data_IF_346278197417
#
_entry.id   IF_346278197417
#
_cell.length_a   1.000
_cell.length_b   1.000
_cell.length_c   1.000
_cell.angle_alpha   90.00
_cell.angle_beta   90.00
_cell.angle_gamma   90.00
#
_symmetry.space_group_name_H-M   'P 1'
#
loop_
_entity.id
_entity.type
_entity.pdbx_description
1 polymer ?
#
# COMPACT_ATOMS: atom_id res chain seq x y z
N UNK A 1 57.71 -0.33 2.68
CA UNK A 1 57.00 -0.95 3.53
C UNK A 1 55.13 -1.38 2.49
N UNK A 2 55.41 -2.39 2.21
CA UNK A 2 54.31 -3.21 1.98
C UNK A 2 53.08 -3.19 1.86
N UNK A 3 51.67 -2.55 1.23
CA UNK A 3 50.67 -2.88 0.89
C UNK A 3 50.41 -3.67 0.43
N UNK A 4 49.39 -4.80 0.80
CA UNK A 4 49.14 -6.32 -0.29
C UNK A 4 47.21 -5.55 -0.20
N UNK A 5 46.74 -5.47 -1.76
CA UNK A 5 45.13 -4.67 -1.68
C UNK A 5 43.95 -6.51 -1.39
N UNK A 6 42.99 -6.32 -0.68
CA UNK A 6 42.10 -7.22 -0.63
C UNK A 6 41.17 -7.39 -1.69
N UNK A 7 40.92 -8.49 -2.11
CA UNK A 7 40.14 -9.33 -2.60
C UNK A 7 38.60 -9.27 -2.31
N UNK A 8 37.50 -8.84 -3.04
CA UNK A 8 36.50 -8.85 -3.16
C UNK A 8 35.79 -10.61 -3.55
N UNK A 9 34.81 -11.07 -2.96
CA UNK A 9 33.91 -12.89 -3.38
C UNK A 9 33.71 -12.50 -4.34
N UNK A 10 33.28 -13.32 -5.11
CA UNK A 10 32.93 -13.38 -6.22
C UNK A 10 31.73 -14.14 -6.06
N UNK A 11 30.09 -13.51 -6.27
CA UNK A 11 28.96 -14.56 -6.10
C UNK A 11 29.07 -15.40 -7.10
N UNK A 12 28.73 -16.69 -6.41
CA UNK A 12 28.44 -18.26 -7.15
C UNK A 12 27.07 -17.97 -7.53
N UNK A 13 26.51 -18.34 -8.84
CA UNK A 13 25.45 -18.36 -9.34
C UNK A 13 25.11 -20.19 -8.92
N UNK A 14 23.91 -20.10 -7.99
CA UNK A 14 23.33 -21.32 -8.61
C UNK A 14 21.85 -21.67 -10.05
N UNK A 15 22.20 -22.29 -10.53
CA UNK A 15 21.50 -22.92 -11.26
C UNK A 15 20.28 -24.14 -10.72
N UNK A 16 19.14 -23.74 -11.33
CA UNK A 16 18.10 -24.37 -10.72
C UNK A 16 17.76 -25.28 -11.88
N UNK A 17 18.19 -26.55 -11.57
CA UNK A 17 17.54 -28.10 -12.40
C UNK A 17 16.00 -27.91 -12.69
N UNK A 18 15.31 -27.96 -13.77
CA UNK A 18 13.84 -28.19 -13.77
C UNK A 18 13.94 -30.23 -14.14
N UNK A 19 12.99 -30.46 -13.26
CA UNK A 19 12.69 -31.78 -13.44
C UNK A 19 10.99 -31.96 -14.06
N UNK A 20 10.89 -32.35 -14.91
CA UNK A 20 9.21 -32.63 -15.41
C UNK A 20 9.30 -34.04 -15.00
N UNK A 21 7.89 -34.33 -14.58
CA UNK A 21 7.28 -35.75 -14.54
C UNK A 21 6.07 -35.95 -15.51
N UNK A 22 5.91 -36.97 -16.67
CA UNK A 22 4.60 -36.95 -17.14
C UNK A 22 3.86 -38.24 -16.40
N UNK A 23 3.00 -38.25 -16.48
CA UNK A 23 2.30 -39.24 -15.66
C UNK A 23 0.78 -39.39 -16.84
N UNK A 24 0.27 -40.69 -17.38
CA UNK A 24 -0.68 -41.31 -18.35
C UNK A 24 -1.71 -41.21 -18.03
N UNK A 25 -2.78 -40.59 -19.08
CA UNK A 25 -4.00 -40.78 -19.13
C UNK A 25 -4.72 -42.03 -19.19
N UNK A 26 -5.46 -42.17 -18.39
CA UNK A 26 -6.33 -43.94 -18.65
C UNK A 26 -8.05 -43.55 -19.04
N UNK A 27 -8.37 -43.51 -19.84
CA UNK A 27 -9.69 -43.27 -20.57
C UNK A 27 -10.79 -44.47 -20.41
N UNK A 28 -11.72 -44.09 -18.98
CA UNK A 28 -12.59 -44.98 -18.88
C UNK A 28 -14.22 -44.66 -19.32
N UNK A 29 -15.11 -44.93 -20.42
CA UNK A 29 -16.10 -44.23 -20.74
C UNK A 29 -17.08 -45.17 -20.20
N UNK A 30 -18.24 -44.21 -19.47
CA UNK A 30 -19.21 -44.91 -18.41
C UNK A 30 -20.57 -43.65 -19.02
N UNK A 31 -21.44 -44.04 -19.61
CA UNK A 31 -22.23 -43.16 -19.96
C UNK A 31 -23.44 -42.99 -19.14
N UNK A 32 -24.15 -42.67 -18.32
CA UNK A 32 -25.42 -42.73 -17.40
C UNK A 32 -26.24 -41.43 -17.45
N UNK A 33 -27.48 -41.23 -17.91
CA UNK A 33 -28.47 -40.52 -17.51
C UNK A 33 -28.43 -39.28 -16.86
N UNK A 34 -28.44 -38.14 -17.54
CA UNK A 34 -29.04 -36.88 -16.95
C UNK A 34 -30.10 -36.63 -16.55
N UNK A 35 -30.45 -36.32 -15.40
CA UNK A 35 -31.54 -35.11 -14.88
C UNK A 35 -31.12 -33.68 -14.53
N UNK A 36 -31.05 -32.99 -14.68
CA UNK A 36 -30.40 -31.68 -14.67
C UNK A 36 -31.18 -31.24 -13.44
N UNK A 37 -30.85 -31.56 -12.69
CA UNK A 37 -30.69 -30.36 -11.42
C UNK A 37 -29.48 -29.41 -11.05
N UNK A 38 -29.57 -28.57 -12.02
CA UNK A 38 -29.30 -26.96 -11.71
C UNK A 38 -29.11 -27.08 -10.06
N UNK A 39 -28.03 -27.48 -9.60
CA UNK A 39 -27.53 -27.48 -8.21
C UNK A 39 -26.81 -25.77 -8.11
N UNK A 40 -27.86 -24.94 -7.83
CA UNK A 40 -27.55 -23.57 -6.98
C UNK A 40 -26.07 -23.78 -6.21
N UNK A 41 -25.45 -23.04 -6.93
CA UNK A 41 -23.94 -22.74 -6.23
C UNK A 41 -24.52 -21.87 -5.15
N UNK A 42 -23.80 -22.86 -3.82
CA UNK A 42 -24.62 -22.04 -2.65
C UNK A 42 -23.77 -20.53 -2.68
N UNK A 43 -24.76 -19.75 -2.52
CA UNK A 43 -24.49 -17.76 -2.55
C UNK A 43 -23.95 -17.84 -1.28
N UNK A 44 -22.63 -17.86 -1.06
CA UNK A 44 -22.10 -17.89 -0.04
C UNK A 44 -21.91 -15.90 0.15
N UNK A 45 -22.69 -15.57 1.38
CA UNK A 45 -22.50 -14.34 1.78
C UNK A 45 -21.51 -13.67 1.66
N UNK A 46 -21.69 -12.75 1.34
CA UNK A 46 -20.28 -11.35 0.97
C UNK A 46 -19.41 -11.24 2.19
N UNK A 47 -20.65 -11.40 3.57
CA UNK A 47 -20.08 -11.27 4.86
C UNK A 47 -19.23 -12.53 5.53
N UNK A 48 -19.53 -13.75 4.49
CA UNK A 48 -18.74 -14.84 5.53
C UNK A 48 -18.07 -15.53 4.92
N UNK A 49 -17.56 -14.82 3.26
CA UNK A 49 -16.71 -14.70 2.80
C UNK A 49 -15.18 -13.91 2.93
N UNK A 50 -15.66 -12.82 4.05
CA UNK A 50 -15.32 -11.84 4.03
C UNK A 50 -14.45 -12.25 5.18
N UNK A 51 -15.06 -12.82 6.05
CA UNK A 51 -15.07 -13.75 7.11
C UNK A 51 -13.44 -14.61 6.89
N UNK A 52 -14.09 -15.73 6.57
CA UNK A 52 -12.86 -16.89 5.94
C UNK A 52 -12.12 -16.27 5.66
N UNK A 53 -11.72 -15.31 4.61
CA UNK A 53 -10.78 -14.78 4.30
C UNK A 53 -9.62 -14.25 5.40
N UNK A 54 -10.19 -13.44 5.97
CA UNK A 54 -9.52 -12.98 7.49
C UNK A 54 -9.28 -13.89 7.91
N UNK A 55 -9.80 -15.31 8.06
CA UNK A 55 -9.70 -16.14 9.01
C UNK A 55 -8.40 -16.78 8.27
N UNK A 56 -8.30 -16.55 6.90
CA UNK A 56 -7.00 -17.41 6.53
C UNK A 56 -5.85 -16.67 6.66
N UNK A 57 -5.79 -15.26 6.68
CA UNK A 57 -4.66 -14.53 6.81
C UNK A 57 -4.29 -14.88 8.37
N UNK A 58 -5.00 -14.77 9.29
CA UNK A 58 -4.95 -15.07 10.96
C UNK A 58 -3.95 -16.56 10.31
N UNK A 59 -4.67 -17.37 10.16
CA UNK A 59 -3.88 -18.89 10.07
C UNK A 59 -2.52 -18.96 9.89
N UNK A 60 -1.89 -17.84 9.11
CA UNK A 60 -0.59 -17.69 8.95
C UNK A 60 0.24 -16.80 9.60
N UNK A 61 0.07 -16.59 10.83
CA UNK A 61 0.17 -15.87 12.07
C UNK A 61 0.13 -14.40 11.98
N UNK A 62 -0.59 -13.93 11.31
CA UNK A 62 -0.86 -12.78 11.53
C UNK A 62 -2.06 -12.39 12.88
N UNK A 63 -1.59 -11.53 13.70
CA UNK A 63 -2.17 -11.15 15.28
C UNK A 63 -3.63 -11.10 15.23
N UNK A 64 -3.72 -9.99 14.13
CA UNK A 64 -5.05 -9.31 14.16
C UNK A 64 -5.33 -8.83 12.59
N UNK A 65 -7.01 -9.27 12.07
CA UNK A 65 -7.10 -8.66 10.80
C UNK A 65 -8.24 -7.85 10.89
N UNK A 66 -8.69 -6.53 10.48
CA UNK A 66 -9.95 -5.93 10.57
C UNK A 66 -10.15 -5.74 8.79
N UNK A 67 -11.26 -5.96 8.30
CA UNK A 67 -11.07 -5.83 7.26
C UNK A 67 -13.03 -5.30 7.00
N UNK A 68 -13.21 -4.45 5.98
CA UNK A 68 -14.33 -3.52 5.56
C UNK A 68 -14.45 -3.79 4.44
N UNK A 69 -15.88 -3.95 3.23
CA UNK A 69 -16.68 -4.24 1.92
C UNK A 69 -17.82 -3.24 2.27
N UNK A 70 -17.35 -2.39 0.63
CA UNK A 70 -18.72 -1.70 0.65
C UNK A 70 -19.00 -2.35 -0.27
N UNK A 71 -20.31 -2.37 -0.58
CA UNK A 71 -20.98 -3.25 -1.47
C UNK A 71 -21.51 -1.78 -2.91
N UNK A 72 -21.86 -2.21 -4.00
CA UNK A 72 -22.40 -1.16 -4.49
C UNK A 72 -23.92 -0.58 -4.39
N UNK A 73 -24.80 -1.83 -3.51
CA UNK A 73 -25.77 -1.02 -2.91
C UNK A 73 -25.80 -0.26 -1.57
N UNK A 74 -24.73 0.03 -1.17
CA UNK A 74 -24.36 0.47 -0.09
C UNK A 74 -23.85 0.48 0.94
N UNK A 75 -24.07 -0.99 1.41
CA UNK A 75 -24.11 -1.94 2.60
C UNK A 75 -22.38 -1.71 3.01
N UNK A 76 -22.43 -2.04 4.53
CA UNK A 76 -21.27 -1.82 4.89
C UNK A 76 -20.80 -3.43 6.14
N UNK A 77 -20.41 -3.98 5.02
CA UNK A 77 -20.08 -5.53 5.65
C UNK A 77 -18.18 -5.62 6.11
N UNK A 78 -18.43 -5.84 7.42
CA UNK A 78 -17.05 -6.15 7.80
C UNK A 78 -16.94 -7.49 8.97
N UNK A 79 -15.76 -7.78 8.76
CA UNK A 79 -14.92 -8.53 9.54
C UNK A 79 -13.70 -8.36 10.36
N UNK A 80 -13.56 -9.28 11.25
CA UNK A 80 -12.37 -9.08 11.87
C UNK A 80 -11.88 -10.91 12.23
N UNK A 81 -10.86 -11.12 12.10
CA UNK A 81 -9.95 -12.22 13.02
C UNK A 81 -8.96 -12.08 13.66
N UNK A 82 -8.93 -12.76 14.46
CA UNK A 82 -7.21 -13.04 15.27
C UNK A 82 -7.89 -11.95 16.77
N UNK A 83 -7.12 -11.51 17.26
CA UNK A 83 -6.67 -10.56 18.01
C UNK A 83 -6.41 -9.06 18.00
N UNK A 84 -6.27 -8.14 18.97
CA UNK A 84 -6.16 -6.91 18.88
C UNK A 84 -4.90 -6.76 19.98
N UNK A 85 -4.68 -8.11 20.69
CA UNK A 85 -3.63 -7.66 21.55
C UNK A 85 -3.21 -9.46 22.26
N UNK A 86 -2.34 -9.53 22.21
CA UNK A 86 -1.72 -11.37 22.91
C UNK A 86 -1.94 -11.68 23.90
N UNK A 87 -1.54 -10.40 25.02
CA UNK A 87 -1.13 -10.69 25.96
C UNK A 87 -2.86 -10.57 26.90
N UNK A 88 -4.09 -9.88 26.35
CA UNK A 88 -5.00 -9.37 26.68
C UNK A 88 -5.87 -10.70 26.41
N UNK A 89 -5.69 -10.46 24.96
CA UNK A 89 -6.64 -11.54 24.17
C UNK A 89 -7.53 -11.03 23.18
N UNK A 90 -7.73 -9.28 23.77
CA UNK A 90 -8.92 -8.63 23.11
C UNK A 90 -9.01 -9.00 21.89
N UNK A 91 -10.64 -8.75 21.62
CA UNK A 91 -10.78 -8.98 19.89
C UNK A 91 -10.46 -7.96 18.77
N UNK A 92 -10.32 -7.79 18.06
CA UNK A 92 -9.67 -6.61 16.86
C UNK A 92 -11.14 -6.04 16.81
N UNK A 93 -10.93 -4.95 16.67
CA UNK A 93 -12.27 -3.64 16.76
C UNK A 93 -12.47 -3.69 14.81
N UNK A 94 -13.86 -3.68 14.65
CA UNK A 94 -14.14 -3.71 13.14
C UNK A 94 -13.83 -2.32 12.93
N UNK A 95 -13.77 -0.71 13.87
CA UNK A 95 -13.51 0.31 13.49
C UNK A 95 -12.33 1.17 13.84
N UNK A 96 -11.31 0.00 14.36
CA UNK A 96 -10.15 0.29 14.67
C UNK A 96 -9.31 1.62 13.79
N UNK A 97 -8.62 2.45 14.58
CA UNK A 97 -7.45 2.92 13.76
C UNK A 97 -6.17 2.01 14.03
N UNK A 98 -5.42 2.99 12.81
CA UNK A 98 -4.25 1.95 12.57
C UNK A 98 -3.48 2.70 11.53
N UNK A 99 -2.31 2.46 11.55
CA UNK A 99 -1.25 3.55 10.64
C UNK A 99 -1.07 3.24 8.91
N UNK A 100 -1.76 3.46 8.27
CA UNK A 100 -1.92 3.53 7.24
C UNK A 100 -0.52 3.70 5.97
N UNK A 101 0.21 3.39 6.71
CA UNK A 101 1.84 3.90 5.81
C UNK A 101 1.47 4.32 4.33
N UNK A 102 2.40 3.67 3.63
CA UNK A 102 2.08 4.11 2.24
C UNK A 102 1.01 4.54 1.35
N UNK A 103 -0.54 4.14 2.40
CA UNK A 103 -1.57 4.45 1.37
C UNK A 103 -1.66 5.80 1.67
N UNK A 104 -0.95 6.40 2.55
CA UNK A 104 -0.59 8.37 2.48
C UNK A 104 -0.38 8.87 0.98
N UNK A 105 0.60 8.08 0.30
CA UNK A 105 0.63 8.63 -0.80
C UNK A 105 -0.55 8.97 -1.81
N UNK A 106 -1.18 8.25 -2.24
CA UNK A 106 -2.46 8.43 -2.53
C UNK A 106 -3.58 9.99 -2.04
N UNK A 107 -3.16 9.98 -0.91
CA UNK A 107 -3.34 11.42 -0.42
C UNK A 107 -2.81 12.71 -0.92
N UNK A 108 -1.32 12.44 -0.78
CA UNK A 108 -0.76 13.52 -1.48
C UNK A 108 -0.80 13.63 -2.57
N UNK A 109 -0.78 12.68 -3.52
CA UNK A 109 -1.04 12.31 -5.10
C UNK A 109 -2.18 12.88 -5.41
N UNK A 110 -3.17 13.11 -4.69
CA UNK A 110 -4.70 13.97 -4.53
C UNK A 110 -4.60 15.24 -4.81
N UNK A 111 -3.72 15.90 -3.92
CA UNK A 111 -3.39 17.33 -3.29
C UNK A 111 -2.61 17.68 -4.28
N UNK A 112 -1.65 17.07 -4.96
CA UNK A 112 -0.50 17.43 -5.97
C UNK A 112 -2.15 17.63 -7.35
N UNK A 113 -2.65 16.62 -7.63
CA UNK A 113 -3.48 16.93 -8.86
C UNK A 113 -4.75 17.37 -8.44
N UNK A 114 -5.33 18.09 -7.97
CA UNK A 114 -5.93 19.54 -7.38
C UNK A 114 -5.48 20.49 -7.62
N UNK A 115 -4.15 20.53 -6.97
CA UNK A 115 -3.11 21.80 -7.61
C UNK A 115 -2.97 21.74 -8.36
N UNK A 116 -2.88 20.95 -9.74
CA UNK A 116 -2.33 20.90 -11.19
C UNK A 116 -4.02 21.28 -11.56
N UNK A 117 -4.79 20.99 -11.11
CA UNK A 117 -6.21 21.27 -11.75
C UNK A 117 -7.18 23.00 -11.37
N UNK A 118 -6.05 23.27 -9.99
CA UNK A 118 -6.15 24.63 -9.90
C UNK A 118 -5.26 25.75 -10.92
N UNK A 119 -4.49 25.19 -11.45
CA UNK A 119 -3.30 25.86 -12.50
C UNK A 119 -2.15 26.18 -11.53
N UNK A 120 -2.32 26.05 -10.40
CA UNK A 120 -0.81 26.35 -9.36
C UNK A 120 0.57 25.57 -9.78
N UNK A 121 0.24 24.40 -10.28
CA UNK A 121 1.57 23.95 -10.54
C UNK A 121 1.70 23.29 -12.11
N UNK A 122 2.19 22.58 -12.87
CA UNK A 122 1.91 21.47 -13.80
C UNK A 122 2.83 20.24 -13.28
N UNK A 123 2.37 19.02 -13.87
CA UNK A 123 2.91 17.83 -13.64
C UNK A 123 4.04 17.96 -14.61
N UNK A 124 4.36 18.52 -15.09
CA UNK A 124 5.49 18.21 -16.12
C UNK A 124 6.59 19.46 -15.29
N UNK A 125 6.60 20.36 -14.16
CA UNK A 125 6.67 20.85 -13.56
C UNK A 125 7.79 20.13 -13.15
N UNK A 126 9.41 20.99 -13.38
CA UNK A 126 10.64 19.89 -12.78
C UNK A 126 10.95 20.38 -11.43
N UNK A 127 11.32 19.76 -10.38
CA UNK A 127 11.51 19.99 -9.14
C UNK A 127 12.19 20.74 -8.61
N UNK A 128 13.56 20.96 -9.30
CA UNK A 128 14.00 22.07 -9.40
C UNK A 128 13.51 24.01 -9.58
N UNK A 129 12.66 23.86 -10.55
CA UNK A 129 11.38 24.49 -10.58
C UNK A 129 10.88 25.32 -8.81
N UNK A 130 10.61 24.24 -7.69
CA UNK A 130 9.70 24.35 -6.58
C UNK A 130 10.61 24.53 -6.06
N UNK A 131 12.22 23.36 -5.52
CA UNK A 131 12.66 23.07 -4.93
C UNK A 131 14.29 23.53 -5.12
N UNK A 132 14.83 24.64 -5.29
CA UNK A 132 15.66 25.05 -6.18
C UNK A 132 16.94 24.44 -5.51
N UNK A 133 18.10 23.77 -6.26
CA UNK A 133 19.16 22.94 -4.74
C UNK A 133 18.95 22.03 -4.18
N UNK A 134 17.57 21.37 -4.40
CA UNK A 134 17.41 20.02 -2.98
C UNK A 134 17.72 19.36 -3.79
N UNK A 135 17.50 18.73 -5.26
CA UNK A 135 17.87 17.23 -6.07
C UNK A 135 19.27 17.72 -6.59
N UNK A 136 20.30 17.54 -6.54
CA UNK A 136 21.45 17.89 -6.62
C UNK A 136 22.81 16.71 -6.24
N UNK A 137 23.92 16.78 -7.20
CA UNK A 137 24.87 15.96 -6.78
C UNK A 137 25.07 14.35 -7.07
N UNK A 138 26.51 14.08 -7.05
CA UNK A 138 26.40 12.46 -7.31
C UNK A 138 25.88 11.77 -9.01
N UNK A 139 25.14 12.96 -9.60
CA UNK A 139 24.58 12.63 -11.12
C UNK A 139 23.07 12.91 -10.77
N UNK A 140 22.65 13.08 -9.39
CA UNK A 140 20.91 13.56 -9.30
C UNK A 140 20.95 15.54 -9.84
N UNK A 141 20.02 15.61 -11.02
CA UNK A 141 19.40 16.49 -11.05
C UNK A 141 17.95 16.98 -11.23
N UNK A 142 17.59 17.62 -10.69
CA UNK A 142 15.77 18.39 -10.15
C UNK A 142 15.43 18.66 -11.11
N UNK A 143 16.49 19.48 -12.49
CA UNK A 143 16.43 19.63 -14.11
C UNK A 143 15.31 19.13 -14.64
N UNK A 144 16.09 18.06 -14.33
CA UNK A 144 15.54 16.48 -15.29
C UNK A 144 14.41 15.42 -14.51
N UNK A 145 13.91 15.91 -13.35
CA UNK A 145 12.81 14.98 -13.06
C UNK A 145 11.84 15.89 -13.07
N UNK A 146 10.36 15.61 -13.17
CA UNK A 146 9.23 16.11 -13.02
C UNK A 146 8.30 16.02 -12.13
N UNK A 147 7.21 16.37 -11.43
CA UNK A 147 6.41 15.94 -10.75
C UNK A 147 5.68 15.16 -11.27
N UNK A 148 5.62 14.54 -12.39
CA UNK A 148 4.77 13.27 -12.50
C UNK A 148 5.49 12.38 -12.55
N UNK A 149 6.93 12.20 -12.71
CA UNK A 149 8.76 11.45 -12.49
C UNK A 149 8.15 10.97 -11.27
N UNK A 150 8.28 11.55 -10.09
CA UNK A 150 7.54 11.37 -8.65
C UNK A 150 6.72 10.58 -8.29
N UNK A 151 5.27 11.24 -8.77
CA UNK A 151 4.25 10.47 -8.13
C UNK A 151 3.78 9.23 -9.03
N UNK A 152 4.56 8.57 -10.32
CA UNK A 152 4.54 7.32 -11.43
C UNK A 152 6.08 6.49 -11.22
N UNK A 153 6.75 6.81 -9.35
CA UNK A 153 7.80 6.59 -9.43
C UNK A 153 9.16 5.98 -10.51
N UNK A 154 9.12 7.11 -11.26
CA UNK A 154 9.92 6.75 -12.53
C UNK A 154 10.86 8.35 -12.65
N UNK A 155 11.75 8.47 -11.28
CA UNK A 155 12.35 9.50 -11.06
C UNK A 155 13.69 9.02 -11.08
N UNK A 156 14.13 8.35 -11.06
CA UNK A 156 15.62 7.31 -10.72
C UNK A 156 15.90 7.74 -9.58
N UNK A 157 15.59 8.39 -8.54
CA UNK A 157 16.50 8.71 -7.19
C UNK A 157 16.65 7.93 -6.61
N UNK A 158 17.72 7.22 -5.92
CA UNK A 158 17.72 6.27 -5.19
C UNK A 158 17.33 6.20 -3.86
N UNK A 159 16.32 4.86 -3.31
CA UNK A 159 15.85 5.34 -2.40
C UNK A 159 16.93 4.56 -1.03
N UNK A 160 17.44 5.84 -0.09
CA UNK A 160 17.77 5.03 1.09
C UNK A 160 17.23 5.77 2.01
N UNK A 161 15.68 4.81 2.41
CA UNK A 161 14.50 4.50 3.74
C UNK A 161 15.27 4.61 4.80
N UNK A 162 14.97 5.07 5.80
CA UNK A 162 15.34 4.27 7.03
C UNK A 162 14.64 3.30 7.32
N UNK A 163 15.41 2.39 7.87
CA UNK A 163 14.26 1.59 8.81
C UNK A 163 15.04 0.82 10.14
N UNK A 164 14.28 -0.12 11.03
CA UNK A 164 14.47 -0.59 12.23
C UNK A 164 15.45 -1.82 11.45
N UNK A 165 16.81 -2.19 12.29
CA UNK A 165 17.17 -3.20 11.66
C UNK A 165 17.30 -4.19 12.80
N UNK A 166 16.46 -4.28 14.45
CA UNK A 166 16.71 -4.98 15.67
C UNK A 166 16.01 -4.57 16.65
N UNK A 167 15.85 -5.34 17.19
CA UNK A 167 14.48 -4.78 18.98
C UNK A 167 15.32 -4.18 19.03
N UNK A 168 16.59 -4.05 19.77
CA UNK A 168 17.53 -3.25 20.24
C UNK A 168 17.19 -1.30 19.63
N UNK A 169 17.77 -1.40 18.46
CA UNK A 169 17.61 -0.42 17.36
C UNK A 169 16.19 0.42 17.51
N UNK A 170 14.78 -0.63 17.41
CA UNK A 170 13.71 -0.17 17.54
C UNK A 170 13.61 0.85 18.89
N UNK A 171 13.82 -0.19 19.85
CA UNK A 171 13.37 0.82 21.63
C UNK A 171 14.77 2.24 21.55
N UNK A 172 15.46 2.35 20.75
CA UNK A 172 16.37 3.56 21.00
C UNK A 172 16.24 4.40 20.13
N UNK A 173 15.61 4.20 19.33
CA UNK A 173 15.35 4.77 18.05
C UNK A 173 13.72 5.48 17.48
N UNK A 174 12.64 4.27 18.35
CA UNK A 174 10.90 4.74 17.82
C UNK A 174 10.63 5.79 18.56
N UNK A 175 10.96 6.54 18.72
CA UNK A 175 10.76 8.31 18.82
C UNK A 175 11.44 9.41 17.89
N UNK A 176 11.96 8.50 17.20
CA UNK A 176 13.08 9.69 16.32
C UNK A 176 12.03 9.97 15.26
N UNK A 177 12.55 10.82 14.18
CA UNK A 177 11.44 11.29 12.86
C UNK A 177 12.92 11.84 12.48
N UNK A 178 12.78 11.53 10.55
CA UNK A 178 13.69 12.27 9.89
C UNK A 178 12.92 13.34 9.34
N UNK A 179 13.36 14.59 8.95
CA UNK A 179 12.81 15.53 8.39
C UNK A 179 13.10 15.69 6.69
N UNK A 180 12.40 16.14 5.76
CA UNK A 180 12.26 15.68 4.26
C UNK A 180 13.30 15.87 3.69
N UNK A 181 14.27 17.28 3.95
CA UNK A 181 15.45 17.21 4.09
C UNK A 181 16.56 16.51 4.75
N UNK A 182 16.12 15.57 5.58
CA UNK A 182 17.76 14.38 5.71
C UNK A 182 16.93 13.18 5.24
N UNK A 183 15.78 13.08 4.30
CA UNK A 183 15.89 11.68 3.85
C UNK A 183 16.22 11.86 2.28
N UNK A 184 15.89 13.61 1.78
CA UNK A 184 16.54 14.15 0.41
C UNK A 184 17.90 13.80 0.43
N UNK A 185 18.48 14.00 1.24
CA UNK A 185 20.11 14.41 1.55
C UNK A 185 20.88 12.91 1.65
N UNK A 186 19.77 11.76 2.44
CA UNK A 186 20.30 10.14 2.24
C UNK A 186 20.38 10.04 0.91
N UNK A 187 19.03 10.18 0.51
CA UNK A 187 19.17 9.62 -1.19
C UNK A 187 20.32 10.57 -2.20
N UNK A 188 20.24 11.78 -1.97
CA UNK A 188 21.50 11.97 -2.83
C UNK A 188 22.99 12.03 -2.36
N UNK A 189 23.71 11.07 -1.25
CA UNK A 189 24.62 10.59 -1.21
C UNK A 189 24.82 9.33 -2.58
N UNK A 190 23.87 9.13 -2.95
CA UNK A 190 23.61 8.14 -3.78
C UNK A 190 23.68 8.80 -5.71
N UNK A 191 23.96 7.50 -6.63
CA UNK A 191 23.90 8.14 -7.84
C UNK A 191 22.42 7.71 -8.34
N UNK A 192 21.98 8.43 -8.76
CA UNK A 192 20.52 7.41 -9.51
C UNK A 192 20.81 6.09 -10.22
N UNK A 193 19.76 5.36 -9.95
CA UNK A 193 19.34 3.85 -10.29
C UNK A 193 19.20 3.92 -11.46
N UNK A 194 18.79 5.55 -12.49
CA UNK A 194 18.45 5.41 -13.93
C UNK A 194 17.94 6.64 -13.90
N UNK A 195 18.08 6.82 -15.65
CA UNK A 195 17.35 8.11 -15.84
C UNK A 195 15.97 8.18 -16.20
N UNK A 196 15.67 9.35 -15.29
CA UNK A 196 14.09 10.17 -15.28
C UNK A 196 13.60 9.58 -16.47
N UNK A 197 12.10 9.04 -16.23
CA UNK A 197 11.47 8.19 -17.62
C UNK A 197 11.36 6.89 -17.90
N UNK A 198 13.02 6.59 -17.53
CA UNK A 198 13.24 5.26 -18.12
C UNK A 198 13.08 3.70 -17.82
N UNK A 199 12.65 3.96 -16.47
CA UNK A 199 12.46 2.86 -15.74
C UNK A 199 11.36 3.20 -14.83
N UNK A 200 11.23 2.06 -13.56
CA UNK A 200 9.62 2.34 -12.53
C UNK A 200 11.26 1.89 -11.49
N UNK A 201 10.97 2.03 -10.21
CA UNK A 201 11.83 1.77 -8.92
C UNK A 201 10.75 2.55 -8.17
N UNK A 202 10.27 2.25 -6.69
CA UNK A 202 9.84 2.47 -5.85
C UNK A 202 10.02 3.28 -5.24
N UNK A 203 9.82 4.71 -4.99
CA UNK A 203 10.75 5.43 -3.71
C UNK A 203 9.97 6.34 -3.41
N UNK A 204 10.43 6.33 -1.92
CA UNK A 204 9.71 6.91 -0.70
C UNK A 204 10.54 8.69 -0.71
N UNK A 205 11.89 8.84 -1.13
CA UNK A 205 12.07 9.89 -1.17
C UNK A 205 11.48 10.70 -2.49
N UNK A 206 10.87 10.19 -3.29
CA UNK A 206 9.97 11.14 -4.32
C UNK A 206 8.53 11.87 -3.55
N UNK A 207 8.09 10.85 -2.73
CA UNK A 207 7.05 11.17 -2.18
C UNK A 207 7.00 12.32 -0.96
N UNK A 208 8.33 12.41 -0.08
CA UNK A 208 8.99 13.24 0.28
C UNK A 208 9.36 14.50 -0.32
N UNK A 209 9.84 14.59 -1.31
CA UNK A 209 9.89 15.49 -2.00
C UNK A 209 8.09 16.61 -2.54
N UNK A 210 7.27 15.10 -2.70
CA UNK A 210 6.01 15.88 -3.41
C UNK A 210 5.58 16.40 -1.93
N UNK A 211 5.82 16.32 -0.89
CA UNK A 211 5.47 16.70 0.36
C UNK A 211 6.03 18.33 0.31
N UNK A 212 7.26 18.55 0.22
CA UNK A 212 8.05 19.70 0.09
C UNK A 212 7.12 20.65 -1.08
N UNK A 213 6.90 20.24 -2.40
CA UNK A 213 6.40 20.77 -2.89
C UNK A 213 5.04 21.60 -2.92
N UNK A 214 4.27 20.70 -2.07
CA UNK A 214 2.86 20.89 -1.66
C UNK A 214 3.53 22.12 -1.08
N UNK A 215 4.29 22.41 0.23
CA UNK A 215 4.42 23.10 0.95
C UNK A 215 4.38 24.57 0.55
N UNK A 216 6.11 24.01 -0.65
CA UNK A 216 6.29 25.34 -1.35
C UNK A 216 5.13 25.55 -1.96
N UNK A 217 4.35 25.20 -2.50
CA UNK A 217 3.19 25.61 -3.78
C UNK A 217 1.63 26.45 -2.80
N UNK A 218 1.61 25.91 -1.53
CA UNK A 218 0.21 26.59 -0.72
C UNK A 218 0.83 27.30 0.20
N UNK A 219 2.18 27.08 0.69
CA UNK A 219 2.62 28.04 2.22
C UNK A 219 1.91 27.05 3.61
N UNK A 220 1.28 25.87 3.48
CA UNK A 220 0.96 24.87 4.23
C UNK A 220 1.73 23.28 4.36
N UNK A 221 1.81 22.83 5.20
CA UNK A 221 2.40 21.46 5.13
C UNK A 221 0.85 20.38 4.81
N UNK A 222 1.52 19.75 4.00
CA UNK A 222 1.22 18.20 2.87
C UNK A 222 -0.14 17.53 3.80
N UNK A 223 0.21 17.27 5.27
CA UNK A 223 -1.04 16.76 5.95
C UNK A 223 -1.81 18.04 6.31
N UNK A 224 -1.69 18.93 6.09
CA UNK A 224 -2.79 20.46 6.55
C UNK A 224 -3.65 20.60 5.28
N UNK A 225 -2.98 20.00 4.14
CA UNK A 225 -3.51 20.44 2.68
C UNK A 225 -4.31 19.29 2.61
N UNK A 226 -3.79 18.05 2.92
CA UNK A 226 -4.68 16.34 3.07
C UNK A 226 -5.98 16.78 3.98
N UNK A 227 -5.78 17.15 5.04
CA UNK A 227 -7.03 18.07 6.26
C UNK A 227 -7.94 18.30 4.97
N UNK A 228 -7.89 19.61 4.72
CA UNK A 228 -8.46 20.75 4.25
C UNK A 228 -8.75 20.46 2.70
N UNK A 229 -8.47 19.63 1.96
CA UNK A 229 -9.11 20.00 0.86
C UNK A 229 -9.55 18.15 0.56
N UNK A 230 -9.64 17.09 1.40
CA UNK A 230 -9.80 16.04 1.22
C UNK A 230 -10.68 15.14 2.34
N UNK A 231 -9.99 15.23 3.83
CA UNK A 231 -10.67 14.87 5.02
C UNK A 231 -11.92 15.65 5.28
N UNK A 232 -11.59 16.51 5.76
CA UNK A 232 -13.12 17.53 5.72
C UNK A 232 -14.05 17.51 5.38
N UNK A 233 -14.03 17.94 3.88
CA UNK A 233 -14.71 17.84 2.52
C UNK A 233 -15.70 16.32 2.78
N UNK A 234 -14.69 15.50 2.40
CA UNK A 234 -15.48 14.07 2.73
C UNK A 234 -16.26 13.39 4.36
N UNK A 235 -16.03 14.58 4.84
CA UNK A 235 -16.20 13.64 6.64
C UNK A 235 -15.47 12.83 7.14
N UNK A 236 -14.08 12.67 6.68
CA UNK A 236 -12.76 11.94 7.22
C UNK A 236 -12.85 12.40 8.30
N UNK A 237 -13.51 11.21 9.51
CA UNK A 237 -13.25 12.14 10.81
C UNK A 237 -11.80 11.27 11.76
N UNK A 238 -11.64 10.51 11.04
CA UNK A 238 -10.93 9.50 11.56
C UNK A 238 -9.57 9.29 11.35
N UNK A 239 -9.36 10.35 9.88
CA UNK A 239 -8.25 10.29 9.06
C UNK A 239 -7.20 11.35 9.29
N UNK A 240 -5.78 11.79 9.94
CA UNK A 240 -5.16 12.86 10.93
C UNK A 240 -3.61 12.02 10.14
N UNK A 241 -2.85 13.49 10.03
CA UNK A 241 -1.67 13.01 10.48
C UNK A 241 -0.88 13.37 12.40
N UNK A 242 -0.64 12.30 13.03
CA UNK A 242 -0.37 11.97 14.18
C UNK A 242 0.72 12.81 15.08
N UNK A 243 1.09 13.30 13.56
CA UNK A 243 2.68 14.83 13.99
C UNK A 243 3.48 13.55 15.06
N UNK A 244 4.05 14.44 16.52
CA UNK A 244 5.08 13.62 16.80
C UNK A 244 4.27 12.78 17.85
N UNK A 245 3.15 12.06 17.90
CA UNK A 245 2.26 11.35 19.02
C UNK A 245 2.84 10.31 18.83
N UNK A 246 3.46 9.45 19.86
CA UNK A 246 3.79 7.95 19.40
C UNK A 246 2.39 7.02 19.56
N UNK A 247 0.88 7.78 19.93
CA UNK A 247 -0.01 6.53 20.48
C UNK A 247 -1.00 6.80 19.52
N UNK A 248 -2.15 5.87 19.00
CA UNK A 248 -2.69 6.07 18.38
C UNK A 248 -4.12 6.01 19.31
N UNK A 249 -5.23 6.53 18.77
CA UNK A 249 -6.50 6.67 19.31
C UNK A 249 -7.20 5.10 19.49
N UNK A 250 -7.98 5.21 20.87
CA UNK A 250 -8.79 4.00 20.90
C UNK A 250 -9.97 4.08 19.81
N UNK A 251 -10.38 2.51 19.44
CA UNK A 251 -9.82 1.31 19.70
C UNK A 251 -8.26 1.27 18.92
N UNK A 252 -7.76 0.16 18.81
CA UNK A 252 -6.62 -0.36 18.16
C UNK A 252 -6.12 -1.23 18.23
N UNK A 253 -5.48 -1.77 17.46
CA UNK A 253 -5.19 -3.16 17.57
C UNK A 253 -3.63 -3.14 18.01
N UNK A 254 -2.75 -3.89 19.17
CA UNK A 254 -1.52 -3.52 19.20
C UNK A 254 -1.03 -4.16 17.68
N UNK A 255 0.49 -4.01 17.67
CA UNK A 255 1.12 -4.57 16.30
C UNK A 255 2.33 -5.13 16.89
N UNK A 256 3.06 -6.17 16.42
CA UNK A 256 4.26 -6.94 16.78
C UNK A 256 4.77 -7.25 15.38
N UNK A 257 6.20 -6.95 15.52
CA UNK A 257 7.38 -7.34 14.45
C UNK A 257 8.24 -8.14 15.14
N UNK A 258 8.94 -9.35 14.15
CA UNK A 258 10.12 -9.89 14.71
C UNK A 258 11.04 -9.33 13.24
N UNK A 259 12.12 -9.25 14.10
CA UNK A 259 13.10 -8.04 13.60
C UNK A 259 14.43 -9.94 12.88
N UNK A 260 14.27 -10.63 13.49
CA UNK A 260 15.31 -11.90 12.58
C UNK A 260 14.28 -13.28 12.80
N UNK A 261 14.61 -14.34 11.94
CA UNK A 261 13.58 -15.28 12.34
C UNK A 261 14.37 -16.01 13.59
N UNK A 262 13.43 -16.63 14.62
CA UNK A 262 13.32 -17.13 15.51
C UNK A 262 13.49 -16.17 16.88
N UNK A 263 13.48 -15.03 16.62
CA UNK A 263 14.22 -13.74 17.70
C UNK A 263 12.32 -13.62 18.05
N UNK A 264 12.47 -13.26 19.64
CA UNK A 264 11.00 -13.05 19.97
C UNK A 264 10.64 -11.92 19.18
N UNK A 265 8.60 -12.10 19.35
CA UNK A 265 8.03 -10.42 19.25
C UNK A 265 8.45 -9.33 19.81
N UNK A 266 8.24 -8.13 18.98
CA UNK A 266 8.28 -7.43 19.86
C UNK A 266 7.21 -6.46 20.01
N UNK A 267 6.60 -5.90 20.52
CA UNK A 267 5.39 -4.67 20.36
C UNK A 267 5.80 -3.90 19.85
N UNK A 268 5.66 -3.26 18.58
CA UNK A 268 5.58 -1.98 18.12
C UNK A 268 4.99 -0.96 17.80
N UNK A 269 3.87 -0.78 18.64
CA UNK A 269 2.47 -0.30 18.51
C UNK A 269 2.80 0.94 18.68
N UNK A 270 3.94 1.34 19.72
CA UNK A 270 4.25 2.88 20.17
C UNK A 270 5.43 3.36 19.58
N UNK A 271 5.10 4.11 18.52
CA UNK A 271 6.64 4.31 18.26
C UNK A 271 5.69 6.03 17.55
N UNK A 272 6.57 7.12 16.81
CA UNK A 272 6.59 8.22 16.26
C UNK A 272 6.78 7.49 15.01
N UNK A 273 6.16 7.67 13.32
CA UNK A 273 6.28 7.80 12.44
C UNK A 273 7.95 8.21 12.26
N UNK A 274 9.11 6.98 11.56
CA UNK A 274 10.48 7.44 11.27
C UNK A 274 10.44 8.74 10.47
N UNK A 275 9.56 8.84 9.57
CA UNK A 275 9.31 9.62 8.48
C UNK A 275 7.80 9.84 8.27
N UNK A 276 7.43 11.22 8.41
CA UNK A 276 6.14 11.95 8.19
C UNK A 276 5.84 13.09 7.19
N UNK A 277 6.69 12.79 5.70
CA UNK A 277 6.81 14.01 4.88
C UNK A 277 6.12 14.02 3.84
N UNK A 278 4.73 12.75 3.84
CA UNK A 278 4.07 12.81 2.65
C UNK A 278 4.23 11.25 2.20
N UNK A 279 5.02 10.54 1.96
CA UNK A 279 5.26 8.92 1.96
C UNK A 279 4.28 8.22 2.78
N UNK A 280 4.57 8.37 3.79
CA UNK A 280 3.95 7.85 5.14
C UNK A 280 2.86 8.82 6.18
N UNK A 281 2.76 8.09 7.02
CA UNK A 281 2.45 9.06 8.52
C UNK A 281 1.01 9.54 9.00
N UNK A 282 -0.06 8.62 7.75
CA UNK A 282 -1.35 8.89 8.19
C UNK A 282 -1.80 8.12 9.20
N UNK A 283 -2.44 8.51 9.82
CA UNK A 283 -3.17 7.61 10.78
C UNK A 283 -4.96 7.23 10.33
N UNK A 284 -5.58 6.16 10.11
CA UNK A 284 -6.61 6.32 9.73
C UNK A 284 -7.73 5.26 10.32
N UNK A 285 -9.35 4.75 9.46
CA UNK A 285 -9.60 3.72 9.23
C UNK A 285 -10.12 2.96 8.20
N UNK A 286 -10.50 1.76 8.38
CA UNK A 286 -11.61 0.91 7.37
C UNK A 286 -12.70 1.77 6.63
N UNK A 287 -13.35 2.34 7.34
CA UNK A 287 -14.38 3.08 7.08
C UNK A 287 -14.10 4.66 6.17
N UNK A 288 -13.03 5.46 6.61
CA UNK A 288 -12.56 6.13 6.09
C UNK A 288 -11.61 6.11 4.76
N UNK A 289 -10.67 4.53 4.70
CA UNK A 289 -10.30 4.81 3.46
C UNK A 289 -11.10 4.46 2.63
N UNK A 290 -12.13 3.50 2.79
CA UNK A 290 -13.27 3.21 1.91
C UNK A 290 -13.98 4.37 1.12
N UNK A 291 -14.43 4.96 2.15
CA UNK A 291 -15.09 6.37 1.63
C UNK A 291 -14.01 7.50 0.57
N UNK A 292 -12.52 8.00 1.43
CA UNK A 292 -11.53 8.30 0.22
C UNK A 292 -11.80 7.48 -1.02
N UNK A 293 -11.09 6.24 -1.30
CA UNK A 293 -11.24 5.58 -2.37
C UNK A 293 -12.22 5.89 -3.67
N UNK A 294 -13.30 5.48 -2.96
CA UNK A 294 -14.60 5.82 -3.61
C UNK A 294 -14.96 7.41 -3.88
N UNK A 295 -14.93 7.99 -3.54
CA UNK A 295 -14.72 9.41 -3.64
C UNK A 295 -13.83 9.85 -5.09
N UNK A 296 -12.52 9.58 -4.36
CA UNK A 296 -11.26 9.85 -5.67
C UNK A 296 -11.82 9.25 -7.13
N UNK A 297 -11.94 7.86 -6.76
CA UNK A 297 -12.11 6.93 -8.06
C UNK A 297 -13.61 7.70 -9.04
N UNK A 298 -13.99 7.27 -8.04
CA UNK A 298 -15.72 8.16 -8.50
C UNK A 298 -16.07 9.66 -8.77
N UNK A 299 -14.58 10.26 -9.28
CA UNK A 299 -14.48 11.63 -9.44
C UNK A 299 -14.84 12.80 -8.55
N UNK A 300 -14.99 12.36 -7.46
CA UNK A 300 -15.71 13.34 -6.29
C UNK A 300 -14.20 14.46 -6.18
N UNK A 301 -13.01 13.97 -5.97
CA UNK A 301 -11.83 14.75 -5.42
C UNK A 301 -11.02 15.49 -6.56
N UNK A 302 -11.42 14.92 -7.90
CA UNK A 302 -10.39 15.39 -8.97
C UNK A 302 -11.56 15.72 -10.18
N UNK A 303 -11.09 16.81 -10.79
CA UNK A 303 -11.79 17.08 -12.11
C UNK A 303 -11.22 15.77 -13.14
N UNK A 304 -12.27 15.63 -13.98
CA UNK A 304 -11.95 14.35 -15.52
C UNK A 304 -10.80 14.30 -15.85
N UNK A 305 -10.33 15.87 -16.12
CA UNK A 305 -8.91 15.86 -16.50
C UNK A 305 -7.53 15.08 -16.00
N UNK A 306 -7.83 15.29 -14.55
CA UNK A 306 -6.71 15.25 -13.43
C UNK A 306 -7.38 13.37 -13.06
N UNK A 307 -8.45 13.25 -13.11
CA UNK A 307 -8.47 11.91 -12.62
C UNK A 307 -7.91 11.14 -14.10
N UNK A 308 -8.06 11.06 -15.01
CA UNK A 308 -7.65 10.72 -16.08
C UNK A 308 -6.23 10.66 -16.13
N UNK A 309 -5.07 11.61 -15.53
CA UNK A 309 -3.54 11.71 -15.34
C UNK A 309 -3.75 10.48 -14.33
N UNK A 310 -4.18 10.53 -13.33
CA UNK A 310 -3.81 9.85 -12.09
C UNK A 310 -4.23 8.36 -12.74
N UNK A 311 -4.39 7.71 -13.63
CA UNK A 311 -5.29 6.63 -14.38
C UNK A 311 -4.32 6.14 -15.49
N UNK A 312 -3.13 7.28 -15.85
CA UNK A 312 -2.18 7.02 -16.69
C UNK A 312 -1.06 6.15 -16.28
N UNK A 313 -0.60 5.10 -16.38
CA UNK A 313 -0.11 3.78 -15.90
C UNK A 313 0.92 3.79 -16.30
N UNK A 314 2.16 3.52 -15.98
CA UNK A 314 3.69 2.40 -16.51
C UNK A 314 3.45 1.22 -15.72
N UNK A 315 4.61 0.27 -16.36
CA UNK A 315 4.50 -1.03 -15.54
C UNK A 315 5.23 -0.90 -14.48
N UNK A 316 4.68 -1.57 -13.99
CA UNK A 316 5.79 -1.93 -12.27
C UNK A 316 7.49 -2.85 -12.27
N UNK A 317 7.93 -1.93 -11.15
CA UNK A 317 9.17 -3.17 -11.63
C UNK A 317 9.34 -4.87 -11.26
N UNK A 318 10.07 -5.82 -11.88
CA UNK A 318 9.60 -6.88 -12.08
C UNK A 318 10.20 -7.46 -10.55
N UNK A 319 11.04 -6.77 -9.35
CA UNK A 319 10.95 -7.59 -8.47
C UNK A 319 9.50 -6.91 -7.58
N UNK A 320 8.52 -6.78 -7.97
CA UNK A 320 7.35 -6.10 -7.35
C UNK A 320 6.35 -7.16 -8.15
N UNK A 321 6.71 -8.27 -9.33
CA UNK A 321 5.85 -8.80 -9.70
C UNK A 321 5.10 -9.97 -8.67
N UNK A 322 6.35 -10.39 -8.39
CA UNK A 322 5.71 -11.91 -7.23
C UNK A 322 4.70 -11.28 -5.99
N UNK A 323 4.58 -9.90 -5.88
CA UNK A 323 3.84 -9.34 -4.77
C UNK A 323 1.91 -8.96 -5.50
N UNK A 324 2.41 -8.42 -6.13
CA UNK A 324 1.47 -7.57 -6.85
C UNK A 324 1.86 -8.31 -8.53
N UNK A 325 1.16 -9.26 -8.82
CA UNK A 325 1.33 -9.73 -10.16
C UNK A 325 0.41 -9.18 -11.02
N UNK A 326 0.53 -8.37 -12.28
CA UNK A 326 0.14 -7.67 -13.45
C UNK A 326 -0.40 -6.38 -12.99
N UNK A 327 0.37 -5.44 -12.16
CA UNK A 327 0.34 -4.08 -11.37
C UNK A 327 1.02 -3.34 -12.02
N UNK A 328 0.28 -2.18 -12.41
CA UNK A 328 0.51 -0.96 -13.03
C UNK A 328 0.38 0.31 -12.65
N UNK A 329 1.26 1.04 -12.00
CA UNK A 329 1.53 2.01 -11.18
C UNK A 329 1.11 3.46 -12.40
N UNK A 330 -0.17 4.16 -11.42
CA UNK A 330 -0.91 5.50 -11.86
C UNK A 330 -0.07 6.70 -11.35
N UNK A 331 -0.52 7.51 -10.79
CA UNK A 331 -0.08 8.40 -10.19
C UNK A 331 -0.40 8.62 -8.68
N UNK A 332 0.17 7.62 -8.65
CA UNK A 332 -0.25 7.80 -6.68
C UNK A 332 -1.24 6.97 -6.47
N UNK A 333 -1.60 5.93 -7.39
CA UNK A 333 -2.54 5.03 -7.21
C UNK A 333 -1.98 3.16 -7.95
N UNK A 334 -2.16 2.17 -7.74
CA UNK A 334 -2.15 0.79 -8.33
C UNK A 334 -3.15 0.59 -9.01
N UNK A 335 -3.18 -0.05 -10.45
CA UNK A 335 -3.90 -0.52 -11.16
C UNK A 335 -3.63 -2.21 -10.98
N UNK A 336 -4.62 -3.55 -10.31
CA UNK A 336 -4.28 -4.58 -10.41
C UNK A 336 -5.65 -5.34 -11.44
N UNK A 337 -5.18 -6.48 -11.92
CA UNK A 337 -6.48 -7.24 -12.54
C UNK A 337 -7.07 -8.04 -11.78
N UNK A 338 -8.18 -8.57 -11.51
CA UNK A 338 -9.26 -8.91 -11.06
C UNK A 338 -9.72 -10.26 -11.47
N UNK A 339 -9.43 -11.23 -10.80
CA UNK A 339 -9.76 -12.61 -11.13
C UNK A 339 -10.98 -13.15 -12.11
N UNK A 340 -11.81 -11.84 -11.61
CA UNK A 340 -13.37 -11.72 -12.47
C UNK A 340 -13.25 -10.79 -13.37
N UNK A 341 -12.26 -10.88 -14.19
CA UNK A 341 -12.21 -9.48 -15.50
C UNK A 341 -12.22 -8.46 -14.68
N UNK A 342 -11.63 -7.11 -15.92
CA UNK A 342 -11.15 -6.25 -15.40
C UNK A 342 -10.21 -5.77 -14.41
N UNK A 343 -10.39 -4.33 -13.78
CA UNK A 343 -9.65 -4.15 -12.86
C UNK A 343 -9.82 -3.46 -11.52
N UNK A 344 -8.97 -3.36 -10.86
CA UNK A 344 -9.41 -2.43 -9.38
C UNK A 344 -7.98 -1.46 -8.98
N UNK A 345 -8.50 -0.26 -8.67
CA UNK A 345 -7.92 0.73 -8.30
C UNK A 345 -7.42 0.78 -6.63
N UNK A 346 -6.30 1.12 -6.32
CA UNK A 346 -5.93 0.96 -4.85
C UNK A 346 -4.20 1.59 -4.79
N UNK A 347 -3.73 1.58 -3.48
CA UNK A 347 -2.66 1.41 -3.01
C UNK A 347 -2.48 0.23 -1.82
N UNK A 348 -1.32 -0.11 -1.26
CA UNK A 348 -0.65 -0.79 -0.38
C UNK A 348 -0.32 0.28 0.92
N UNK A 349 0.38 -0.52 1.82
CA UNK A 349 1.20 0.15 2.65
C UNK A 349 1.42 -0.63 4.02
N UNK A 350 3.44 -0.50 4.06
CA UNK A 350 3.45 -1.49 4.90
C UNK A 350 4.22 -0.59 6.05
N UNK A 351 4.43 -0.45 6.92
CA UNK A 351 4.51 0.09 8.43
C UNK A 351 5.10 -0.66 9.78
N UNK A 352 6.20 -0.85 10.41
CA UNK A 352 6.47 -1.38 11.42
C UNK A 352 5.22 -2.42 11.70
N UNK A 353 5.24 -3.59 11.46
CA UNK A 353 3.94 -4.50 11.78
C UNK A 353 2.56 -4.42 11.13
N UNK A 354 2.24 -3.26 10.63
CA UNK A 354 1.17 -2.89 9.96
C UNK A 354 1.47 -2.91 8.25
N UNK A 355 0.23 -3.90 7.66
CA UNK A 355 -0.34 -3.84 6.50
C UNK A 355 -1.12 -3.29 6.34
N UNK A 356 -1.52 -2.85 4.99
CA UNK A 356 -2.69 -2.15 4.50
C UNK A 356 -3.30 -2.60 3.01
N UNK A 357 -3.94 -2.86 2.54
CA UNK A 357 -4.17 -2.86 1.32
C UNK A 357 -5.78 -2.26 1.26
N UNK A 358 -6.02 -1.61 -0.15
CA UNK A 358 -7.49 -0.85 -0.35
C UNK A 358 -7.77 -1.61 -2.01
N UNK A 359 -8.83 -1.63 -2.23
CA UNK A 359 -9.33 -2.02 -3.67
C UNK A 359 -10.78 -1.00 -3.77
N UNK A 360 -10.39 -0.35 -4.79
CA UNK A 360 -12.00 0.09 -5.56
C UNK A 360 -12.16 -0.21 -6.90
N UNK A 361 -13.15 -0.91 -7.55
CA UNK A 361 -13.38 -1.45 -8.55
C UNK A 361 -13.60 0.01 -9.62
N UNK A 362 -13.64 -0.16 -10.86
CA UNK A 362 -12.89 1.04 -11.73
C UNK A 362 -13.79 2.11 -11.82
N UNK A 363 -15.44 1.64 -11.54
CA UNK A 363 -16.70 2.43 -11.21
C UNK A 363 -16.66 2.90 -9.99
N UNK A 364 -15.98 2.89 -8.56
CA UNK A 364 -16.20 3.20 -7.41
C UNK A 364 -17.41 2.76 -6.57
N UNK A 365 -18.11 1.85 -7.05
CA UNK A 365 -19.20 1.25 -6.83
C UNK A 365 -18.70 0.23 -5.48
N UNK A 366 -17.78 -0.58 -5.59
CA UNK A 366 -17.34 -1.63 -4.60
C UNK A 366 -16.19 -1.45 -4.03
N UNK A 367 -15.80 -1.14 -2.74
CA UNK A 367 -14.85 -0.88 -2.44
C UNK A 367 -14.18 -1.90 -0.86
N UNK A 368 -12.74 -2.37 -0.50
CA UNK A 368 -12.99 -3.28 0.23
C UNK A 368 -11.40 -2.12 0.98
N UNK A 369 -10.93 -2.49 2.34
CA UNK A 369 -9.90 -2.23 2.65
C UNK A 369 -9.82 -3.19 3.96
N UNK A 370 -8.03 -3.85 3.93
CA UNK A 370 -8.35 -4.48 5.12
C UNK A 370 -6.81 -4.19 5.54
N UNK A 371 -6.68 -4.26 6.96
CA UNK A 371 -5.98 -3.79 8.13
C UNK A 371 -5.41 -5.04 8.82
N UNK A 372 -4.19 -5.10 8.89
CA UNK A 372 -3.35 -6.48 9.46
C UNK A 372 -2.83 -6.01 10.50
N UNK A 373 -2.51 -6.18 11.60
CA UNK A 373 -1.38 -6.11 12.92
C UNK A 373 -0.78 -7.76 12.63
N UNK A 374 0.61 -6.95 13.38
CA UNK A 374 1.31 -7.71 13.70
C UNK A 374 1.69 -9.24 12.36
N UNK A 375 2.11 -8.69 11.31
CA UNK A 375 2.38 -9.53 10.12
C UNK A 375 4.09 -10.53 11.10
N UNK A 376 3.68 -11.70 11.70
CA UNK A 376 5.24 -12.29 12.54
C UNK A 376 5.51 -13.27 11.40
N UNK A 377 5.88 -12.89 10.06
CA UNK A 377 6.60 -13.70 9.26
C UNK A 377 8.07 -13.73 9.59
N UNK A 378 8.34 -15.22 9.20
CA UNK A 378 9.78 -15.57 9.54
C UNK A 378 10.88 -15.12 8.38
N UNK A 379 10.51 -15.57 6.99
CA UNK A 379 11.28 -15.51 6.13
C UNK A 379 10.35 -14.92 5.12
N UNK A 380 10.93 -14.60 4.21
CA UNK A 380 10.55 -13.90 2.47
C UNK A 380 9.52 -14.58 2.12
N UNK A 381 9.48 -15.91 1.89
CA UNK A 381 8.02 -16.55 1.85
C UNK A 381 7.31 -16.37 2.26
N UNK A 382 7.31 -16.49 3.54
CA UNK A 382 6.04 -16.59 4.71
C UNK A 382 5.47 -14.94 4.10
N UNK A 383 6.15 -13.65 4.63
CA UNK A 383 6.06 -12.56 4.26
C UNK A 383 4.84 -12.39 2.66
N UNK A 384 5.54 -13.64 1.43
CA UNK A 384 4.52 -13.29 0.24
C UNK A 384 3.49 -14.31 0.64
N UNK A 385 3.61 -15.34 1.44
CA UNK A 385 2.32 -15.89 1.61
C UNK A 385 1.29 -14.86 2.35
N UNK A 386 1.09 -14.24 3.16
CA UNK A 386 0.91 -13.11 3.79
C UNK A 386 0.22 -12.25 2.87
N UNK A 387 0.58 -11.09 2.15
CA UNK A 387 0.25 -10.76 0.99
C UNK A 387 -0.19 -11.31 -0.05
N UNK A 388 -0.24 -12.43 -0.16
CA UNK A 388 -1.13 -13.33 -1.24
C UNK A 388 -2.30 -13.94 -0.98
N UNK A 389 -2.61 -13.53 0.57
CA UNK A 389 -3.69 -13.87 0.92
C UNK A 389 -4.71 -12.64 1.26
N UNK A 390 -3.61 -11.66 1.31
CA UNK A 390 -4.35 -10.66 1.47
C UNK A 390 -4.97 -9.56 0.44
N UNK A 391 -4.09 -9.95 -0.61
CA UNK A 391 -4.40 -10.05 -2.03
C UNK A 391 -5.82 -10.62 -2.52
N UNK A 392 -5.51 -11.83 -2.33
CA UNK A 392 -7.07 -12.80 -2.44
C UNK A 392 -8.22 -12.47 -1.68
N UNK A 393 -8.41 -11.62 -0.62
CA UNK A 393 -9.36 -11.20 0.02
C UNK A 393 -9.58 -9.81 -0.63
N UNK A 394 -9.03 -9.44 -1.48
CA UNK A 394 -9.42 -8.04 -1.81
C UNK A 394 -10.20 -8.62 -3.30
N UNK A 395 -9.34 -9.13 -3.80
CA UNK A 395 -9.65 -9.55 -5.10
C UNK A 395 -11.40 -10.57 -4.82
N UNK A 396 -11.36 -11.43 -3.79
CA UNK A 396 -12.80 -12.29 -3.46
C UNK A 396 -13.51 -11.53 -3.03
N UNK A 397 -13.30 -9.99 -2.15
CA UNK A 397 -14.25 -8.89 -1.92
C UNK A 397 -14.94 -8.69 -2.85
N UNK A 398 -13.73 -7.90 -4.48
CA UNK A 398 -14.17 -7.12 -5.37
C UNK A 398 -15.13 -7.65 -6.08
N UNK A 399 -14.77 -9.09 -6.26
CA UNK A 399 -15.26 -10.25 -7.57
C UNK A 399 -16.44 -10.57 -7.48
N UNK A 400 -17.20 -10.20 -5.78
CA UNK A 400 -18.56 -11.07 -5.22
C UNK A 400 -19.62 -10.46 -6.29
N UNK A 401 -19.96 -11.23 -7.01
CA UNK A 401 -21.18 -10.99 -7.68
C UNK A 401 -22.82 -10.17 -7.06
N UNK A 402 -23.24 -9.26 -7.18
CA UNK A 402 -24.78 -9.00 -6.63
C UNK A 402 -25.68 -9.87 -7.01
N UNK A 403 -26.32 -10.79 -5.46
CA UNK A 403 -27.49 -11.48 -5.27
C UNK A 403 -28.42 -11.02 -6.70
N UNK A 404 -28.76 -11.41 -7.43
CA UNK A 404 -29.70 -11.50 -8.42
C UNK A 404 -31.08 -11.02 -8.34
N UNK A 405 -31.35 -11.52 -6.56
CA UNK A 405 -32.50 -11.94 -6.65
C UNK A 405 -33.02 -10.81 -5.38
N UNK A 406 -32.81 -9.36 -5.75
CA UNK A 406 -33.10 -8.55 -5.09
C UNK A 406 -33.70 -7.52 -6.03
N UNK A 407 -34.74 -7.72 -7.01
CA UNK A 407 -35.66 -6.75 -7.69
C UNK A 407 -36.18 -5.83 -7.02
N UNK A 408 -36.25 -4.66 -6.83
CA UNK A 408 -37.03 -3.58 -5.88
C UNK A 408 -38.35 -3.42 -6.61
N UNK A 409 -39.16 -4.25 -5.50
CA UNK A 409 -41.24 -3.79 -5.57
C UNK A 409 -40.47 -2.34 -4.88
#
# INVERSE_FOLDING_TARGET
MTSSPMRSPRRRGRSIRRNLALAAIVAGTLSTGCTSGASAAPHHDDRSRLRRDADAITALGVTGVQARLVTPDGRNLTATSGVADLTTRRPVSPDGYFRIASVTKTFVATVILQLAGDGRLSLDDTVERWLPGVVHGNGNDGRAITIRHLLQHTSGIHDDYPDYTSAKDFYQHRYDTYTPEQIVARAMRHRPDFQPGKKWSYSNTGYALLGMIIQRVTGHPWHEEVRDRIARPLGLRHTFSPGASPKLPQPHAETYQRFKPGEPLVDVTEQVSLVNNGEAGLVSTTADLNRFFRALLGGRLLPPAQLTQMKQTAPVGKEFEPLMPGARDGLGVFSRPLSCGGTYWGHEGGDSGWITATGVTADGRRSVTVSLSGANADTADHVLRIEQAESKLVDDALCATPNPGRTKD
#
